data_IF_084738180867
#
_entry.id   IF_084738180867
#
_cell.length_a   1.000
_cell.length_b   1.000
_cell.length_c   1.000
_cell.angle_alpha   90.00
_cell.angle_beta   90.00
_cell.angle_gamma   90.00
#
_symmetry.space_group_name_H-M   'P 1'
#
loop_
_entity.id
_entity.type
_entity.pdbx_description
1 polymer ?
#
# COMPACT_ATOMS: atom_id res chain seq x y z
N UNK A 1 -7.53 3.97 -21.64
CA UNK A 1 -7.65 4.27 -22.71
C UNK A 1 -5.92 4.50 -24.10
N UNK A 2 -5.05 5.73 -23.48
CA UNK A 2 -3.92 5.85 -24.28
C UNK A 2 -2.95 4.54 -23.72
N UNK A 3 -3.01 3.58 -23.05
CA UNK A 3 -2.16 2.61 -22.89
C UNK A 3 -2.59 1.57 -24.06
N UNK A 4 -3.71 1.65 -23.83
CA UNK A 4 -4.45 0.82 -25.44
C UNK A 4 -3.74 0.99 -26.36
N UNK A 5 -3.63 2.38 -27.00
CA UNK A 5 -3.61 2.57 -27.67
C UNK A 5 -1.73 2.69 -28.31
N UNK A 6 -0.96 2.94 -27.26
CA UNK A 6 0.58 2.85 -27.20
C UNK A 6 0.77 1.45 -27.29
N UNK A 7 -0.09 0.32 -27.02
CA UNK A 7 -0.02 -1.07 -27.06
C UNK A 7 -0.84 -1.83 -27.36
N UNK A 8 -1.43 -2.09 -28.80
CA UNK A 8 -3.06 -2.22 -29.53
C UNK A 8 -2.66 -3.74 -28.99
N UNK A 9 -1.68 -4.69 -29.64
CA UNK A 9 -1.48 -5.91 -30.08
C UNK A 9 -0.87 -6.88 -28.39
N UNK A 10 -0.38 -6.30 -27.47
CA UNK A 10 -0.20 -6.42 -25.95
C UNK A 10 -1.47 -6.69 -25.18
N UNK A 11 -0.92 -7.81 -24.36
CA UNK A 11 -1.86 -8.12 -23.20
C UNK A 11 -1.39 -6.78 -22.20
N UNK A 12 -2.88 -6.77 -21.75
CA UNK A 12 -3.04 -5.44 -20.58
C UNK A 12 -3.54 -5.80 -19.66
N UNK A 13 -2.33 -5.94 -18.31
CA UNK A 13 -2.86 -6.21 -17.14
C UNK A 13 -2.90 -4.72 -16.08
N UNK A 14 -4.14 -4.93 -15.40
CA UNK A 14 -4.32 -3.97 -14.13
C UNK A 14 -4.11 -4.47 -12.72
N UNK A 15 -3.71 -4.29 -12.29
CA UNK A 15 -2.92 -4.87 -10.73
C UNK A 15 -4.37 -5.11 -9.75
N UNK A 16 -5.19 -3.91 -9.80
CA UNK A 16 -6.51 -3.89 -9.12
C UNK A 16 -7.25 -2.97 -9.76
N UNK A 17 -8.32 -2.13 -8.84
CA UNK A 17 -9.09 -1.59 -9.48
C UNK A 17 -8.73 0.24 -9.88
N UNK A 18 -8.42 0.47 -10.78
CA UNK A 18 -7.86 1.49 -11.59
C UNK A 18 -8.29 3.15 -10.43
N UNK A 19 -9.41 2.81 -10.09
CA UNK A 19 -10.53 4.09 -9.13
C UNK A 19 -11.56 2.98 -8.70
N UNK A 20 -11.79 3.29 -7.53
CA UNK A 20 -13.23 2.90 -6.83
C UNK A 20 -14.37 4.15 -7.98
N UNK A 21 -14.68 3.33 -9.13
CA UNK A 21 -15.35 3.44 -10.00
C UNK A 21 -16.25 2.47 -10.90
N UNK A 22 -17.21 2.09 -10.66
CA UNK A 22 -17.27 0.49 -11.42
C UNK A 22 -17.32 0.52 -12.75
N UNK A 23 -18.19 1.76 -13.38
CA UNK A 23 -18.08 2.14 -14.87
C UNK A 23 -17.02 2.63 -14.97
N UNK A 24 -15.99 3.07 -14.78
CA UNK A 24 -14.30 3.08 -15.39
C UNK A 24 -14.24 1.90 -15.33
N UNK A 25 -14.28 1.01 -14.34
CA UNK A 25 -13.37 -0.34 -14.56
C UNK A 25 -14.46 -1.24 -15.40
N UNK A 26 -15.36 -1.15 -15.27
CA UNK A 26 -16.03 -2.13 -16.91
C UNK A 26 -15.60 -1.35 -18.07
N UNK A 27 -15.66 -0.09 -18.49
CA UNK A 27 -14.69 0.12 -19.50
C UNK A 27 -13.53 -0.35 -19.89
N UNK A 28 -12.69 -0.75 -18.84
CA UNK A 28 -10.96 -0.81 -18.88
C UNK A 28 -11.33 -2.34 -19.27
N UNK A 29 -12.31 -3.42 -18.87
CA UNK A 29 -12.86 -4.41 -19.44
C UNK A 29 -12.87 -4.73 -20.84
N UNK A 30 -13.82 -3.98 -21.32
CA UNK A 30 -14.35 -3.75 -22.83
C UNK A 30 -13.19 -3.20 -23.74
N UNK A 31 -12.24 -2.90 -23.27
CA UNK A 31 -10.84 -2.23 -24.20
C UNK A 31 -10.23 -3.62 -23.42
N UNK A 32 -10.38 -4.75 -23.74
CA UNK A 32 -9.50 -5.84 -23.13
C UNK A 32 -8.46 -5.87 -22.32
N UNK A 33 -8.76 -4.83 -21.36
CA UNK A 33 -7.73 -4.61 -19.68
C UNK A 33 -7.94 -5.81 -19.30
N UNK A 34 -7.43 -7.07 -18.55
CA UNK A 34 -7.32 -8.06 -17.88
C UNK A 34 -6.99 -7.41 -16.32
N UNK A 35 -7.74 -7.42 -15.14
CA UNK A 35 -7.44 -7.22 -13.79
C UNK A 35 -7.03 -8.67 -13.53
N UNK A 36 -5.92 -8.71 -12.48
CA UNK A 36 -5.26 -9.42 -11.62
C UNK A 36 -6.28 -10.53 -10.89
N UNK A 37 -6.48 -11.41 -10.79
CA UNK A 37 -6.87 -12.74 -9.73
C UNK A 37 -6.34 -12.97 -8.30
N UNK A 38 -7.38 -12.59 -7.63
CA UNK A 38 -6.57 -12.85 -6.22
C UNK A 38 -6.90 -14.14 -5.86
N UNK A 39 -6.24 -14.61 -4.81
CA UNK A 39 -5.91 -15.86 -4.49
C UNK A 39 -6.50 -16.12 -3.06
N UNK A 40 -6.45 -17.65 -2.98
CA UNK A 40 -7.29 -18.02 -1.23
C UNK A 40 -7.07 -17.08 -0.42
N UNK A 41 -5.50 -16.61 -0.17
CA UNK A 41 -5.01 -16.07 0.86
C UNK A 41 -5.29 -13.95 0.68
N UNK A 42 -5.74 -13.95 -0.52
CA UNK A 42 -6.08 -12.50 -0.21
C UNK A 42 -4.99 -11.49 -1.43
N UNK A 43 -3.72 -12.47 -1.39
CA UNK A 43 -2.87 -11.88 -2.32
C UNK A 43 -3.64 -11.67 -3.66
N UNK A 44 -3.02 -10.89 -4.38
CA UNK A 44 -2.99 -10.56 -5.99
C UNK A 44 -2.04 -12.19 -6.78
N UNK A 45 -2.76 -12.46 -7.86
CA UNK A 45 -2.37 -13.29 -9.01
C UNK A 45 -1.39 -12.93 -9.84
N UNK A 46 -0.07 -12.65 -9.58
CA UNK A 46 1.18 -12.07 -10.67
C UNK A 46 1.44 -13.34 -11.31
N UNK A 47 0.63 -14.88 -11.93
CA UNK A 47 1.19 -15.85 -12.52
C UNK A 47 1.07 -15.79 -13.82
N UNK A 48 -0.68 -14.80 -13.94
CA UNK A 48 -0.89 -14.42 -15.45
C UNK A 48 0.24 -13.66 -16.27
N UNK A 49 0.83 -13.02 -15.19
CA UNK A 49 1.92 -11.75 -16.43
C UNK A 49 3.02 -12.53 -16.78
N UNK A 50 3.36 -12.12 -17.86
CA UNK A 50 4.30 -12.95 -19.19
C UNK A 50 5.07 -11.66 -19.31
N UNK A 51 5.75 -12.31 -19.84
CA UNK A 51 7.55 -11.27 -20.31
C UNK A 51 6.88 -10.71 -21.93
N UNK A 52 6.83 -9.23 -22.27
CA UNK A 52 6.20 -8.37 -22.91
C UNK A 52 4.76 -8.14 -22.58
N UNK A 53 4.08 -8.77 -21.41
CA UNK A 53 2.83 -7.85 -20.81
C UNK A 53 3.08 -6.41 -20.40
N UNK A 54 2.07 -5.68 -20.87
CA UNK A 54 2.01 -4.59 -20.06
C UNK A 54 1.10 -4.03 -18.73
N UNK A 55 1.69 -3.51 -17.52
CA UNK A 55 1.03 -3.78 -16.78
C UNK A 55 0.92 -2.05 -15.92
N UNK A 56 -0.16 -2.17 -15.75
CA UNK A 56 -1.00 -0.71 -14.97
C UNK A 56 -1.02 -0.91 -13.85
N UNK A 57 -0.43 0.13 -13.34
CA UNK A 57 -0.28 0.59 -11.42
C UNK A 57 -1.58 1.33 -11.59
N UNK A 58 -2.76 1.24 -10.75
CA UNK A 58 -3.70 1.78 -10.69
C UNK A 58 -3.25 3.49 -9.86
N UNK A 59 -4.08 4.06 -9.24
CA UNK A 59 -3.96 5.54 -9.07
C UNK A 59 -3.81 4.98 -7.46
N UNK A 60 -3.77 4.24 -6.71
CA UNK A 60 -4.11 3.95 -5.58
C UNK A 60 -2.29 3.70 -5.17
N UNK A 61 -1.22 3.01 -6.84
CA UNK A 61 -0.07 2.49 -6.88
C UNK A 61 -0.07 0.96 -6.15
N UNK A 62 1.32 0.74 -5.97
CA UNK A 62 1.18 -0.55 -5.80
C UNK A 62 2.76 -0.61 -4.48
N UNK A 63 2.08 -1.44 -3.59
CA UNK A 63 3.37 -1.89 -2.66
C UNK A 63 4.99 -1.93 -3.00
N UNK A 64 6.01 -2.36 -2.36
CA UNK A 64 7.35 -2.10 -2.78
C UNK A 64 7.70 -4.33 -3.21
N UNK A 65 6.42 -4.53 -2.67
CA UNK A 65 6.65 -5.90 -2.88
C UNK A 65 6.29 -6.48 -4.26
N UNK A 66 4.78 -5.70 -4.32
CA UNK A 66 4.23 -6.16 -5.78
C UNK A 66 5.11 -4.98 -6.80
N UNK A 67 5.60 -4.27 -6.52
CA UNK A 67 6.99 -3.53 -7.79
C UNK A 67 7.98 -4.92 -7.78
N UNK A 68 8.52 -5.12 -6.81
CA UNK A 68 9.71 -6.45 -7.12
C UNK A 68 9.16 -7.11 -8.21
N UNK A 69 7.73 -8.12 -7.90
CA UNK A 69 7.13 -9.02 -9.02
C UNK A 69 6.78 -8.50 -9.86
N UNK A 70 6.35 -7.37 -10.27
CA UNK A 70 6.35 -7.10 -11.18
C UNK A 70 7.51 -6.52 -12.37
N UNK A 71 8.05 -6.22 -11.67
CA UNK A 71 9.97 -6.00 -12.69
C UNK A 71 10.44 -7.07 -12.92
N UNK A 72 10.36 -8.24 -11.72
CA UNK A 72 10.82 -9.63 -12.08
C UNK A 72 10.12 -10.61 -13.46
N UNK A 73 9.02 -9.91 -13.55
CA UNK A 73 8.23 -10.45 -14.94
C UNK A 73 9.05 -10.01 -15.99
N UNK A 74 9.97 -9.18 -16.35
CA UNK A 74 9.99 -8.31 -17.62
C UNK A 74 9.33 -7.78 -18.50
N UNK A 75 7.52 -7.30 -17.89
CA UNK A 75 6.75 -6.80 -18.63
C UNK A 75 7.11 -5.29 -18.44
N UNK A 76 5.97 -4.05 -19.24
CA UNK A 76 6.10 -2.67 -19.38
C UNK A 76 5.27 -2.33 -18.07
N UNK A 77 5.91 -1.42 -17.47
CA UNK A 77 5.46 -0.63 -16.59
C UNK A 77 4.85 0.79 -16.88
N UNK A 78 3.24 0.80 -16.63
CA UNK A 78 2.54 1.75 -16.76
C UNK A 78 1.98 2.31 -15.78
N UNK A 79 3.00 3.50 -14.70
CA UNK A 79 2.41 3.98 -13.69
C UNK A 79 1.40 4.93 -13.60
N UNK A 80 0.44 4.84 -13.06
CA UNK A 80 -1.14 6.10 -13.03
C UNK A 80 -1.08 6.22 -11.82
N UNK A 81 0.04 6.37 -10.87
CA UNK A 81 0.08 6.01 -10.08
C UNK A 81 -0.68 7.78 -9.45
N UNK A 82 -1.11 8.49 -8.73
CA UNK A 82 -2.05 9.52 -8.53
C UNK A 82 -0.31 10.74 -7.68
N UNK A 83 -0.08 11.69 -8.49
CA UNK A 83 0.99 12.53 -7.23
C UNK A 83 0.98 13.16 -6.11
N UNK A 84 -0.51 13.01 -5.48
CA UNK A 84 -0.71 13.09 -4.41
C UNK A 84 -0.63 11.79 -3.44
N UNK A 85 -0.74 10.66 -4.02
CA UNK A 85 -0.11 9.50 -3.31
C UNK A 85 1.39 9.38 -2.85
N UNK A 86 1.74 9.38 -4.40
CA UNK A 86 3.39 9.47 -4.66
C UNK A 86 4.20 10.50 -3.66
N UNK A 87 3.55 11.50 -3.28
CA UNK A 87 3.83 12.66 -2.52
C UNK A 87 4.01 12.15 -1.16
N UNK A 88 3.11 11.64 -0.06
CA UNK A 88 3.18 10.80 1.12
C UNK A 88 4.27 9.51 0.83
N UNK A 89 4.12 8.68 0.00
CA UNK A 89 5.87 7.98 -0.17
C UNK A 89 6.79 8.35 -0.28
N UNK A 90 6.75 9.95 -0.47
CA UNK A 90 8.28 10.19 -0.52
C UNK A 90 8.69 10.97 0.50
N UNK A 91 7.59 11.61 1.21
CA UNK A 91 7.46 12.18 2.90
C UNK A 91 8.32 10.81 3.85
N UNK A 92 7.36 9.68 3.59
CA UNK A 92 7.65 8.29 4.47
C UNK A 92 9.09 7.69 4.00
N UNK A 93 9.48 7.99 3.11
CA UNK A 93 11.04 7.31 2.50
C UNK A 93 11.63 8.41 3.03
N UNK A 94 11.46 9.10 2.84
CA UNK A 94 13.00 10.63 3.17
C UNK A 94 12.95 10.41 4.79
N UNK A 95 11.53 10.24 5.66
CA UNK A 95 12.15 10.38 7.06
C UNK A 95 12.61 8.97 7.52
N UNK A 96 12.39 7.88 6.57
CA UNK A 96 12.88 6.42 6.75
C UNK A 96 14.25 6.87 6.70
N UNK A 97 14.79 7.39 6.26
CA UNK A 97 16.41 7.38 5.54
C UNK A 97 17.14 8.22 6.26
N UNK A 98 16.43 9.63 7.70
CA UNK A 98 17.03 10.55 7.50
C UNK A 98 17.50 10.21 9.08
N UNK A 99 17.36 8.90 10.05
CA UNK A 99 17.37 8.70 11.40
C UNK A 99 18.04 7.57 11.75
N UNK A 100 19.12 7.53 11.92
CA UNK A 100 20.08 6.08 13.18
C UNK A 100 18.63 5.58 14.31
N UNK A 101 18.26 6.08 14.54
CA UNK A 101 16.88 5.43 15.71
C UNK A 101 15.41 5.51 14.70
N UNK A 102 15.23 5.61 13.31
CA UNK A 102 13.99 4.88 12.96
C UNK A 102 12.92 5.72 13.26
N UNK A 103 11.78 5.42 12.25
CA UNK A 103 10.73 6.31 12.39
C UNK A 103 9.54 5.06 12.66
N UNK A 104 8.84 5.70 13.27
CA UNK A 104 7.50 5.13 13.09
C UNK A 104 6.06 5.90 12.28
N UNK A 105 5.96 5.31 11.09
CA UNK A 105 4.91 6.71 10.68
C UNK A 105 3.49 6.25 11.26
N UNK A 106 3.04 7.02 11.42
CA UNK A 106 1.24 6.88 11.39
C UNK A 106 0.71 7.24 10.53
N UNK A 107 0.01 6.14 10.03
CA UNK A 107 -0.78 5.96 8.84
C UNK A 107 -2.47 5.97 8.97
N UNK A 108 -3.36 7.38 8.49
CA UNK A 108 -4.65 7.53 9.01
C UNK A 108 -5.37 6.64 7.32
N UNK A 109 -5.59 4.91 7.59
CA UNK A 109 -6.60 4.54 6.83
C UNK A 109 -6.67 3.29 7.27
N UNK A 110 -7.42 2.31 6.23
CA UNK A 110 -8.26 1.12 6.61
C UNK A 110 -6.66 0.44 6.19
N UNK A 111 -6.12 -0.94 7.31
CA UNK A 111 -5.12 -1.35 6.93
C UNK A 111 -5.12 -2.74 5.56
N UNK A 112 -6.35 -2.82 4.91
CA UNK A 112 -6.73 -3.40 3.48
C UNK A 112 -6.60 -2.77 2.81
N UNK A 113 -6.50 -1.76 2.93
CA UNK A 113 -6.64 -0.43 1.19
C UNK A 113 -5.60 -0.73 0.48
N UNK A 114 -5.46 -0.55 -0.61
CA UNK A 114 -4.37 -0.43 -1.27
C UNK A 114 -3.67 0.85 -0.97
N UNK A 115 -3.52 1.47 -0.91
CA UNK A 115 -3.15 3.17 -0.92
C UNK A 115 -2.78 2.68 0.49
N UNK A 116 -3.08 2.25 1.79
CA UNK A 116 -2.72 2.11 3.08
C UNK A 116 -1.59 0.95 2.92
N UNK A 117 -1.72 0.20 2.37
CA UNK A 117 -0.74 -1.08 2.05
C UNK A 117 0.67 -0.27 0.89
N UNK A 118 0.21 0.23 0.19
CA UNK A 118 1.63 0.93 -0.68
C UNK A 118 2.29 1.79 -0.30
N UNK A 119 1.74 2.46 1.21
CA UNK A 119 2.65 3.54 2.12
C UNK A 119 2.97 2.98 2.81
N UNK A 120 2.61 1.94 3.20
CA UNK A 120 3.18 1.08 4.80
C UNK A 120 4.06 0.45 4.47
N UNK A 121 4.37 -0.23 3.50
CA UNK A 121 5.13 -0.68 2.74
C UNK A 121 6.53 -0.06 2.46
N UNK A 122 6.29 1.17 2.54
CA UNK A 122 7.42 1.87 2.65
C UNK A 122 8.06 2.86 3.83
N UNK A 123 7.36 2.33 4.89
CA UNK A 123 8.03 2.64 5.67
C UNK A 123 8.93 1.49 6.47
N UNK A 124 9.88 1.61 7.38
CA UNK A 124 10.83 0.69 8.04
C UNK A 124 10.05 0.39 9.12
N UNK A 125 9.03 1.31 10.05
CA UNK A 125 8.09 0.65 11.28
C UNK A 125 6.75 2.04 10.86
N UNK A 126 5.64 1.11 11.38
CA UNK A 126 4.28 2.04 11.01
C UNK A 126 3.29 1.32 11.35
N UNK A 127 2.45 2.15 12.15
CA UNK A 127 1.47 1.83 12.72
C UNK A 127 0.44 2.53 11.78
N UNK A 128 -1.22 1.72 11.54
CA UNK A 128 -2.17 2.42 11.18
C UNK A 128 -3.04 2.47 12.15
N UNK A 129 -3.81 4.05 11.98
CA UNK A 129 -5.22 4.05 12.51
C UNK A 129 -6.37 4.57 11.93
N UNK A 130 -7.17 3.91 11.75
CA UNK A 130 -8.54 3.82 11.30
C UNK A 130 -9.76 4.72 11.54
N UNK A 131 -9.58 6.20 12.54
CA UNK A 131 -10.39 7.01 13.05
C UNK A 131 -9.09 7.65 14.11
N UNK A 132 -10.29 8.72 14.25
CA UNK A 132 -10.05 10.10 15.20
C UNK A 132 -9.68 8.85 16.86
N UNK A 133 -10.72 8.43 17.05
CA UNK A 133 -10.51 7.88 18.54
C UNK A 133 -9.13 7.14 18.41
N UNK A 134 -9.06 6.22 17.48
CA UNK A 134 -7.46 5.49 17.24
C UNK A 134 -6.20 6.62 17.71
N UNK A 135 -6.37 7.28 16.68
CA UNK A 135 -5.43 8.91 16.65
C UNK A 135 -5.39 9.49 17.99
N UNK A 136 -6.04 9.52 18.46
CA UNK A 136 -6.18 9.97 20.41
C UNK A 136 -5.61 9.36 21.04
N UNK A 137 -5.72 7.57 21.25
CA UNK A 137 -5.14 6.80 21.31
C UNK A 137 -3.79 6.61 21.40
N UNK A 138 -3.70 7.30 20.09
CA UNK A 138 -1.63 6.71 20.07
C UNK A 138 -1.33 8.29 20.35
N UNK A 139 -1.71 9.21 20.22
CA UNK A 139 -1.51 10.73 20.81
C UNK A 139 -1.17 10.58 22.32
N UNK A 140 -2.01 10.22 23.07
CA UNK A 140 -2.31 9.84 24.31
C UNK A 140 -1.09 8.99 24.87
N UNK A 141 -0.65 7.99 24.00
CA UNK A 141 0.28 7.01 24.07
C UNK A 141 1.68 7.47 24.42
N UNK A 142 1.78 8.44 23.27
CA UNK A 142 3.11 8.66 22.80
C UNK A 142 3.28 10.28 24.04
N UNK A 143 2.31 11.02 24.76
CA UNK A 143 2.54 12.09 25.16
C UNK A 143 2.49 11.70 26.94
N UNK A 144 2.07 9.69 27.28
CA UNK A 144 1.89 9.59 28.62
C UNK A 144 3.48 8.74 29.27
N UNK A 145 4.21 8.74 27.63
CA UNK A 145 5.32 8.19 27.65
C UNK A 145 5.75 6.80 28.07
N UNK A 146 6.72 6.24 28.11
CA UNK A 146 6.98 4.54 28.41
C UNK A 146 6.74 4.55 30.15
N UNK A 147 6.33 5.37 30.76
CA UNK A 147 6.30 4.81 32.70
C UNK A 147 4.87 4.33 32.51
N UNK A 148 4.09 4.44 31.49
CA UNK A 148 2.53 3.88 31.67
C UNK A 148 2.53 2.50 32.38
N UNK A 149 1.60 2.14 33.21
CA UNK A 149 1.17 0.87 34.11
C UNK A 149 1.32 -0.46 32.66
N UNK A 150 2.22 -1.08 33.26
CA UNK A 150 2.36 -2.49 31.94
C UNK A 150 1.16 -3.05 31.45
N UNK A 151 -0.34 -2.55 32.05
CA UNK A 151 -1.62 -2.76 31.18
C UNK A 151 -1.94 -1.71 29.89
N UNK A 152 -1.50 -0.51 29.61
CA UNK A 152 -1.72 0.27 28.95
C UNK A 152 -0.81 -0.55 27.62
N UNK A 153 0.33 -0.54 27.85
CA UNK A 153 0.98 -1.38 27.04
C UNK A 153 0.38 -2.50 26.12
N UNK A 154 0.32 -3.91 26.82
CA UNK A 154 -0.70 -4.47 26.73
C UNK A 154 -2.03 -4.18 25.67
N UNK A 155 -2.82 -3.15 26.21
CA UNK A 155 -3.73 -2.64 25.73
C UNK A 155 -3.76 -2.07 24.34
N UNK A 156 -3.07 -1.17 24.49
CA UNK A 156 -2.54 -0.49 22.71
C UNK A 156 -2.11 -1.89 22.08
N UNK A 157 -0.95 -2.63 21.91
CA UNK A 157 -0.41 -3.29 21.08
C UNK A 157 -1.64 -4.31 20.78
N UNK A 158 -2.85 -4.67 22.18
CA UNK A 158 -4.12 -5.47 21.30
C UNK A 158 -4.95 -5.06 20.37
N UNK A 159 -5.18 -3.39 20.89
CA UNK A 159 -5.40 -2.90 19.81
C UNK A 159 -4.93 -2.94 18.42
N UNK A 160 -4.20 -2.61 18.25
CA UNK A 160 -3.38 -2.58 16.62
C UNK A 160 -3.02 -3.38 16.26
N UNK A 161 -2.78 -4.93 16.76
CA UNK A 161 -2.28 -5.34 16.45
C UNK A 161 -2.17 -6.46 15.02
N UNK A 162 -3.48 -5.59 14.40
CA UNK A 162 -3.07 -6.02 12.66
C UNK A 162 -3.42 -5.09 11.92
N UNK A 163 -2.73 -3.72 12.47
CA UNK A 163 -2.42 -2.60 12.09
C UNK A 163 -1.33 -1.85 11.90
N UNK A 164 -0.05 -2.90 12.26
CA UNK A 164 1.26 -2.26 12.69
C UNK A 164 2.53 -3.07 12.19
N UNK A 165 3.56 -2.69 11.52
CA UNK A 165 4.67 -3.46 10.73
C UNK A 165 4.89 -4.73 11.62
N UNK A 166 5.75 -5.94 11.36
CA UNK A 166 6.18 -6.63 11.91
C UNK A 166 7.33 -5.97 12.53
N UNK A 167 7.59 -6.80 14.13
CA UNK A 167 8.36 -6.30 14.95
C UNK A 167 8.18 -4.75 15.72
N UNK A 168 6.82 -4.53 15.41
CA UNK A 168 6.82 -2.98 16.12
C UNK A 168 7.04 -3.00 17.85
N UNK A 169 7.60 -1.86 18.36
CA UNK A 169 7.45 -1.69 19.12
C UNK A 169 7.12 -0.74 19.76
N UNK A 170 6.19 0.03 20.55
CA UNK A 170 5.75 1.12 21.19
C UNK A 170 6.15 2.31 21.96
N UNK A 171 7.25 1.36 22.18
CA UNK A 171 8.20 1.89 23.37
C UNK A 171 9.69 2.63 22.71
N UNK A 172 9.67 2.28 21.58
CA UNK A 172 11.07 2.56 20.77
C UNK A 172 10.77 3.90 19.58
#
# INVERSE_FOLDING_TARGET
>A
YETRKHFPDRRIWITNEIIHNPVVNANLREMGIEFLGVRSDGSKDFSSIGRGDVVILPAFGASVEEMRIIEGRNCEIVDTTCPWVSRVWNRVVKYAAGFDHGYTAIIHGKPNHEETVATASRAHCYLIVRNIEEAGLVASYILSGIDGAGGEREAFMKRFQDAVSPGFDPDV
#
